data_IF_647041038124
#
_entry.id   IF_647041038124
#
_cell.length_a   1.000
_cell.length_b   1.000
_cell.length_c   1.000
_cell.angle_alpha   90.00
_cell.angle_beta   90.00
_cell.angle_gamma   90.00
#
_symmetry.space_group_name_H-M   'P 1'
#
loop_
_entity.id
_entity.type
_entity.pdbx_description
1 polymer ?
#
# COMPACT_ATOMS: atom_id res chain seq x y z
N UNK A 1 6.54 -28.57 6.89
CA UNK A 1 7.58 -26.84 6.14
C UNK A 1 7.34 -25.98 7.02
N UNK A 2 7.69 -25.44 7.49
CA UNK A 2 7.30 -24.16 8.12
C UNK A 2 6.70 -23.46 7.47
N UNK A 3 5.38 -22.26 7.90
CA UNK A 3 4.97 -21.36 6.90
C UNK A 3 4.99 -20.40 7.52
N UNK A 4 6.12 -19.68 6.90
CA UNK A 4 7.08 -18.40 7.02
C UNK A 4 6.10 -17.43 6.60
N UNK A 5 4.78 -16.84 7.81
CA UNK A 5 3.78 -15.69 7.49
C UNK A 5 4.42 -14.70 7.85
N UNK A 6 4.37 -13.43 7.29
CA UNK A 6 5.44 -12.59 6.86
C UNK A 6 4.30 -11.52 6.91
N UNK A 7 4.28 -10.54 8.31
CA UNK A 7 3.23 -9.25 8.23
C UNK A 7 3.79 -8.56 8.57
N UNK A 8 4.05 -7.17 8.03
CA UNK A 8 4.94 -5.89 8.65
C UNK A 8 3.63 -4.72 8.51
N UNK A 9 3.82 -4.05 9.30
CA UNK A 9 3.15 -2.71 8.97
C UNK A 9 3.76 -1.49 9.04
N UNK A 10 4.14 -0.78 8.88
CA UNK A 10 4.79 0.73 8.70
C UNK A 10 3.96 1.55 8.28
N UNK A 11 4.55 2.92 9.19
CA UNK A 11 4.17 4.47 9.21
C UNK A 11 4.48 5.06 8.35
N UNK A 12 3.56 5.50 7.07
CA UNK A 12 4.26 6.44 6.04
C UNK A 12 4.06 7.80 6.67
N UNK A 13 5.45 8.73 6.45
CA UNK A 13 5.08 9.95 5.99
C UNK A 13 5.32 10.72 4.85
N UNK A 14 5.79 9.80 3.32
CA UNK A 14 5.97 10.24 2.25
C UNK A 14 5.46 9.18 1.90
N UNK A 15 3.73 9.72 1.58
CA UNK A 15 2.48 8.08 0.59
C UNK A 15 3.27 8.46 -0.37
N UNK A 16 3.13 9.76 -1.14
CA UNK A 16 3.55 9.89 -2.32
C UNK A 16 5.03 9.50 -3.10
N UNK A 17 5.77 9.58 -2.19
CA UNK A 17 7.56 9.43 -2.58
C UNK A 17 7.05 7.39 -2.58
N UNK A 18 6.46 7.03 -1.60
CA UNK A 18 6.12 5.80 -1.32
C UNK A 18 5.39 4.95 -2.88
N UNK A 19 4.59 5.29 -2.86
CA UNK A 19 3.48 5.12 -4.30
C UNK A 19 4.34 5.41 -5.83
N UNK A 20 5.00 6.25 -5.80
CA UNK A 20 6.16 5.97 -6.79
C UNK A 20 7.19 5.07 -6.94
N UNK A 21 7.62 4.95 -5.85
CA UNK A 21 8.94 3.69 -5.53
C UNK A 21 7.97 2.13 -5.99
N UNK A 22 7.15 2.15 -5.15
CA UNK A 22 6.38 0.86 -5.43
C UNK A 22 5.76 0.18 -6.78
N UNK A 23 5.58 1.53 -7.01
CA UNK A 23 4.36 1.37 -8.74
C UNK A 23 5.42 1.42 -9.60
N UNK A 24 6.86 1.91 -9.58
CA UNK A 24 7.71 2.00 -10.78
C UNK A 24 8.96 0.83 -11.09
N UNK A 25 8.58 0.01 -12.37
CA UNK A 25 9.53 -1.14 -12.52
C UNK A 25 10.91 -0.60 -12.90
N UNK A 26 11.10 0.65 -13.05
CA UNK A 26 12.68 1.37 -12.86
C UNK A 26 13.38 1.52 -12.12
N UNK A 27 12.93 0.88 -10.32
CA UNK A 27 13.26 1.22 -9.35
C UNK A 27 13.28 -0.02 -7.99
N UNK A 28 12.32 -1.19 -8.77
CA UNK A 28 11.82 -2.27 -8.43
C UNK A 28 12.35 -3.74 -9.09
N UNK A 29 13.54 -4.22 -9.48
CA UNK A 29 13.86 -5.65 -9.94
C UNK A 29 12.78 -6.11 -10.41
N UNK A 30 11.92 -6.50 -9.25
CA UNK A 30 11.37 -7.87 -8.86
C UNK A 30 9.38 -7.25 -8.85
N UNK A 31 9.20 -6.14 -9.71
CA UNK A 31 7.84 -5.91 -9.67
C UNK A 31 7.27 -6.49 -10.49
N UNK A 32 6.13 -7.18 -10.11
CA UNK A 32 5.32 -8.52 -10.98
C UNK A 32 4.24 -7.79 -11.56
N UNK A 33 3.53 -6.56 -10.78
CA UNK A 33 2.48 -6.26 -10.67
C UNK A 33 2.17 -5.37 -10.12
N UNK A 34 1.31 -4.23 -10.23
CA UNK A 34 0.96 -3.13 -9.85
C UNK A 34 -1.08 -2.82 -9.61
N UNK A 35 -1.69 -2.74 -8.76
CA UNK A 35 -3.22 -2.32 -8.46
C UNK A 35 -4.09 -0.77 -8.05
N UNK A 36 -3.61 0.15 -8.76
CA UNK A 36 -4.10 1.70 -8.71
C UNK A 36 -5.51 1.66 -8.22
N UNK A 37 -5.90 1.84 -6.98
CA UNK A 37 -7.47 1.99 -6.40
C UNK A 37 -8.07 3.22 -6.89
N UNK A 38 -6.98 4.47 -7.25
CA UNK A 38 -7.15 5.53 -6.85
C UNK A 38 -6.13 6.39 -7.64
N UNK A 39 -6.30 7.56 -8.10
CA UNK A 39 -5.45 8.52 -9.16
C UNK A 39 -4.21 8.91 -8.12
N UNK A 40 -2.92 9.07 -9.10
CA UNK A 40 -2.12 9.32 -8.10
C UNK A 40 -2.22 10.72 -7.52
N UNK A 41 -3.52 11.76 -7.91
CA UNK A 41 -3.42 13.15 -7.24
C UNK A 41 -4.57 12.50 -6.30
N UNK A 42 -4.73 11.80 -5.82
CA UNK A 42 -5.21 11.06 -4.64
C UNK A 42 -4.33 11.20 -3.44
N UNK A 43 -3.85 10.63 -4.00
CA UNK A 43 -2.01 10.60 -2.90
C UNK A 43 -1.61 11.83 -2.22
N UNK A 44 -1.49 12.51 -3.46
CA UNK A 44 -1.35 13.79 -3.28
C UNK A 44 -1.76 14.64 -2.37
N UNK A 45 -3.30 15.01 -2.54
CA UNK A 45 -4.30 15.24 -1.55
C UNK A 45 -4.06 15.07 -0.15
N UNK A 46 -4.37 13.72 -0.35
CA UNK A 46 -4.22 12.96 0.77
C UNK A 46 -3.03 12.84 2.10
N UNK A 47 -1.86 13.75 1.36
CA UNK A 47 -0.54 13.77 2.29
C UNK A 47 -0.65 15.03 2.71
N UNK A 48 -1.50 16.17 1.83
CA UNK A 48 -1.54 17.50 2.20
C UNK A 48 -2.25 17.84 2.95
N UNK A 49 -3.64 17.09 2.89
CA UNK A 49 -4.80 17.14 3.95
C UNK A 49 -4.17 16.73 5.51
N UNK A 50 -3.36 15.19 5.36
CA UNK A 50 -2.74 15.03 6.89
C UNK A 50 -1.68 16.01 7.69
N UNK A 51 -1.07 16.16 6.67
CA UNK A 51 0.32 17.38 7.03
C UNK A 51 -0.82 18.68 7.50
N UNK A 52 -1.25 19.04 7.11
CA UNK A 52 -2.20 20.43 7.48
C UNK A 52 -3.11 20.03 8.71
N UNK A 53 -3.45 19.01 8.78
CA UNK A 53 -4.17 18.60 10.22
C UNK A 53 -3.47 18.57 11.37
N UNK A 54 -2.14 17.38 11.15
CA UNK A 54 -0.92 17.40 12.09
C UNK A 54 -0.46 19.06 12.72
N UNK A 55 -0.25 19.69 11.12
CA UNK A 55 0.46 21.36 12.45
C UNK A 55 -1.00 21.77 13.20
N UNK A 56 -2.19 21.64 12.62
CA UNK A 56 -2.99 22.26 13.43
C UNK A 56 -3.15 21.59 14.49
N UNK A 57 -2.89 20.45 14.76
CA UNK A 57 -3.15 19.95 16.01
C UNK A 57 -2.23 20.23 17.07
N UNK A 58 -1.06 20.91 17.46
CA UNK A 58 -0.03 20.90 17.76
C UNK A 58 1.11 19.70 18.19
N UNK A 59 0.93 18.56 17.84
CA UNK A 59 1.31 17.43 17.87
C UNK A 59 2.85 17.32 17.38
N UNK A 60 3.58 17.03 18.65
CA UNK A 60 5.28 16.72 18.03
C UNK A 60 5.26 15.44 16.95
N UNK A 61 6.72 15.28 16.63
CA UNK A 61 7.24 14.82 15.56
C UNK A 61 6.39 14.53 14.90
N UNK A 62 6.37 13.29 13.69
CA UNK A 62 5.93 13.52 12.34
C UNK A 62 4.59 13.05 11.84
N UNK A 63 4.09 13.82 10.79
CA UNK A 63 3.04 13.58 10.26
C UNK A 63 3.33 11.92 9.80
N UNK A 64 1.98 11.07 10.04
CA UNK A 64 1.24 10.01 9.29
C UNK A 64 0.73 10.14 8.49
N UNK A 65 0.90 10.41 7.56
CA UNK A 65 -0.03 10.67 5.56
C UNK A 65 -0.39 9.47 5.87
N UNK A 66 -0.20 7.87 5.60
CA UNK A 66 -0.75 6.54 5.74
C UNK A 66 -0.06 5.28 6.24
N UNK A 67 -0.96 4.35 6.53
CA UNK A 67 0.35 3.01 6.75
C UNK A 67 0.34 2.62 5.92
N UNK A 68 1.40 1.58 5.76
CA UNK A 68 2.10 0.49 4.45
C UNK A 68 1.40 -0.72 5.68
N UNK A 69 0.97 -2.04 4.78
CA UNK A 69 0.90 -3.26 5.13
C UNK A 69 1.64 -4.46 4.10
N UNK A 70 2.92 -5.20 4.54
CA UNK A 70 3.46 -5.80 3.59
C UNK A 70 2.84 -7.09 4.43
N UNK A 71 2.60 -8.05 3.32
CA UNK A 71 2.54 -9.99 3.67
C UNK A 71 3.46 -10.41 2.68
N UNK A 72 3.61 -11.49 3.31
CA UNK A 72 4.23 -12.46 2.43
C UNK A 72 2.95 -13.45 1.69
N UNK A 73 2.63 -13.49 0.36
CA UNK A 73 1.86 -14.41 0.03
C UNK A 73 2.10 -15.87 -0.02
N UNK A 74 0.88 -16.88 0.40
CA UNK A 74 1.11 -18.28 0.33
C UNK A 74 1.81 -18.73 -1.03
N UNK A 75 2.64 -19.61 -0.45
CA UNK A 75 3.13 -20.60 -1.56
C UNK A 75 2.36 -20.80 -2.61
N UNK A 76 0.86 -21.47 -2.62
CA UNK A 76 0.13 -21.80 -3.30
C UNK A 76 -0.48 -20.99 -4.34
N UNK A 77 -0.29 -19.29 -4.10
CA UNK A 77 -0.90 -18.34 -4.22
C UNK A 77 -0.07 -18.18 -5.58
N UNK A 78 1.23 -18.43 -6.02
CA UNK A 78 2.84 -18.03 -6.72
C UNK A 78 2.20 -18.32 -8.12
N UNK A 79 1.18 -19.83 -8.45
CA UNK A 79 0.90 -20.31 -9.51
C UNK A 79 -0.02 -19.41 -10.21
N UNK A 80 -0.57 -18.96 -9.88
CA UNK A 80 -1.65 -17.90 -10.70
C UNK A 80 -1.07 -16.31 -10.85
N UNK A 81 -1.75 -15.80 -12.18
CA UNK A 81 -1.23 -15.12 -12.64
C UNK A 81 -1.43 -13.49 -11.55
N UNK A 82 0.45 -12.67 -11.20
CA UNK A 82 0.17 -12.19 -10.25
C UNK A 82 -1.28 -10.77 -10.21
N UNK A 83 -1.30 -10.17 -11.50
CA UNK A 83 -2.66 -9.46 -11.61
C UNK A 83 -4.48 -9.88 -11.14
N UNK A 84 -4.39 -10.92 -11.20
CA UNK A 84 -5.16 -11.44 -10.81
C UNK A 84 -5.43 -11.77 -9.30
N UNK A 85 -4.23 -12.32 -8.44
CA UNK A 85 -3.98 -12.67 -7.13
C UNK A 85 -4.12 -10.97 -6.77
N UNK A 86 -3.70 -9.98 -7.36
CA UNK A 86 -3.58 -8.56 -6.42
C UNK A 86 -4.97 -8.08 -6.60
N UNK A 87 -5.97 -8.35 -7.63
CA UNK A 87 -7.03 -7.86 -7.72
C UNK A 87 -8.17 -8.57 -6.68
N UNK A 88 -8.12 -10.31 -6.67
CA UNK A 88 -9.11 -11.03 -5.63
C UNK A 88 -8.81 -10.44 -4.36
N UNK A 89 -7.21 -9.71 -4.22
CA UNK A 89 -7.07 -9.44 -2.73
C UNK A 89 -7.28 -8.21 -2.22
N UNK A 90 -7.80 -7.41 -3.00
CA UNK A 90 -7.90 -5.84 -3.12
C UNK A 90 -9.51 -5.91 -3.07
N UNK A 91 -10.19 -6.95 -3.91
CA UNK A 91 -11.19 -6.93 -3.81
C UNK A 91 -11.99 -7.70 -2.27
N UNK A 92 -11.32 -8.38 -1.93
CA UNK A 92 -11.66 -8.97 -0.73
C UNK A 92 -11.73 -8.32 0.26
N UNK A 93 -10.64 -7.69 0.22
CA UNK A 93 -10.48 -6.46 1.65
C UNK A 93 -11.04 -5.85 1.78
N UNK A 94 -11.59 -4.87 0.32
CA UNK A 94 -12.12 -4.49 0.87
C UNK A 94 -13.31 -4.69 1.03
N UNK A 95 -14.56 -5.62 0.58
CA UNK A 95 -15.70 -5.57 1.16
C UNK A 95 -15.59 -6.28 2.67
N UNK A 96 -14.15 -6.86 3.33
CA UNK A 96 -14.02 -7.32 4.46
C UNK A 96 -14.27 -5.81 5.26
N UNK A 97 -13.60 -5.10 4.91
CA UNK A 97 -12.87 -3.47 5.80
C UNK A 97 -13.98 -2.51 5.45
N UNK A 98 -14.34 -2.43 4.38
CA UNK A 98 -14.94 -1.28 3.96
C UNK A 98 -14.17 0.40 3.46
N UNK A 99 -14.47 0.33 2.39
CA UNK A 99 -13.91 1.77 1.89
C UNK A 99 -12.58 1.89 1.60
N UNK A 100 -11.71 1.79 2.44
CA UNK A 100 -10.06 1.97 1.82
C UNK A 100 -9.59 1.61 0.69
N UNK A 101 -9.01 3.39 0.33
CA UNK A 101 -8.28 3.38 -1.39
C UNK A 101 -6.94 2.38 -0.80
N UNK A 102 -6.71 1.72 -1.59
CA UNK A 102 -5.23 0.86 -1.81
C UNK A 102 -4.55 0.79 -2.89
N UNK A 103 -3.09 0.78 -2.83
CA UNK A 103 -2.68 0.60 -3.75
C UNK A 103 -1.10 -0.46 -3.20
N UNK A 104 -1.60 -1.67 -3.80
CA UNK A 104 -0.64 -2.77 -3.63
C UNK A 104 0.10 -3.04 -4.52
N UNK A 105 1.21 -3.35 -4.47
CA UNK A 105 2.23 -4.04 -5.16
C UNK A 105 3.21 -5.51 -4.35
N UNK A 106 3.41 -6.43 -5.67
CA UNK A 106 3.58 -8.08 -5.28
C UNK A 106 5.18 -7.72 -5.41
#
# INVERSE_FOLDING_TARGET
MQRNSFIQMSKLSNVRGRITYISSHAKQENLYAVYETTERSFWKELALCNRYAFQKSGTEGKCIEARELIIALPEDLVQYEPEYVLEQFIKHFKYRYGGVHCCPAP
#
